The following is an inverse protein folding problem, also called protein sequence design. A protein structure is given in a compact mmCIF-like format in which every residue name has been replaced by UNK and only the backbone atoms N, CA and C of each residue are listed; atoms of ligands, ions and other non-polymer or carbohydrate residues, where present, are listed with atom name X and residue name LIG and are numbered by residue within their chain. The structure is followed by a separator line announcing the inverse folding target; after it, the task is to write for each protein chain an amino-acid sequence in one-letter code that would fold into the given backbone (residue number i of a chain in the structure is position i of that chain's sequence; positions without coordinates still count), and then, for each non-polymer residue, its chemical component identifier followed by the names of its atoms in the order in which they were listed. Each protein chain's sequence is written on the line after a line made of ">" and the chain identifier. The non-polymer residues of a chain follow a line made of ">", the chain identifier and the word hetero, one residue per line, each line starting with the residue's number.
data_IF_919478296351
#
_entry.id   IF_919478296351
#
_cell.length_a   1.000
_cell.length_b   1.000
_cell.length_c   1.000
_cell.angle_alpha   90.00
_cell.angle_beta   90.00
_cell.angle_gamma   90.00
#
_symmetry.space_group_name_H-M   'P 1'
#
loop_
_entity.id
_entity.type
_entity.pdbx_description
1 polymer ?
#
# COMPACT_ATOMS: atom_id res chain seq x y z
N UNK A 1 23.64 -1.89 -35.83
CA UNK A 1 22.38 -1.51 -35.05
C UNK A 1 22.31 -2.38 -33.47
N UNK A 2 22.63 -2.19 -32.32
CA UNK A 2 22.34 -3.01 -30.86
C UNK A 2 21.35 -3.10 -30.88
N UNK A 3 20.26 -3.72 -31.31
CA UNK A 3 18.87 -3.51 -31.17
C UNK A 3 18.95 -5.17 -29.93
N UNK A 4 19.30 -4.86 -28.77
CA UNK A 4 19.45 -5.15 -26.84
C UNK A 4 18.47 -4.12 -26.46
N UNK A 5 17.19 -4.69 -26.83
CA UNK A 5 15.80 -3.75 -25.65
C UNK A 5 16.10 -4.47 -24.18
N UNK A 6 16.41 -3.44 -23.35
CA UNK A 6 16.64 -4.37 -21.91
C UNK A 6 15.67 -5.39 -21.10
N UNK A 7 15.52 -6.55 -21.77
CA UNK A 7 15.10 -7.48 -21.81
C UNK A 7 14.58 -8.23 -20.45
N UNK A 8 14.73 -7.82 -19.89
CA UNK A 8 14.66 -7.96 -18.17
C UNK A 8 13.13 -8.62 -17.91
N UNK A 9 12.95 -9.82 -17.39
CA UNK A 9 11.32 -9.74 -16.62
C UNK A 9 10.87 -8.92 -16.06
N UNK A 10 9.46 -8.66 -16.29
CA UNK A 10 8.94 -7.78 -15.23
C UNK A 10 8.30 -8.40 -13.99
N UNK A 11 8.26 -8.34 -12.79
CA UNK A 11 7.33 -9.38 -11.83
C UNK A 11 6.66 -8.40 -11.31
N UNK A 12 4.93 -8.57 -10.90
CA UNK A 12 4.26 -7.77 -10.35
C UNK A 12 3.62 -8.67 -8.90
N UNK A 13 4.21 -8.23 -7.79
CA UNK A 13 3.40 -8.66 -6.87
C UNK A 13 2.08 -7.72 -6.25
N UNK A 14 0.78 -8.27 -6.04
CA UNK A 14 -0.52 -8.06 -5.65
C UNK A 14 -0.28 -7.29 -4.49
N UNK A 15 -0.11 -6.29 -3.81
CA UNK A 15 -0.66 -6.39 -2.60
C UNK A 15 -2.02 -6.19 -1.32
N UNK A 16 -3.25 -6.49 -2.31
CA UNK A 16 -4.47 -6.37 -2.30
C UNK A 16 -4.70 -4.66 -2.45
N UNK A 17 -6.28 -4.42 -2.33
CA UNK A 17 -6.52 -3.05 -2.81
C UNK A 17 -6.06 -2.85 -4.07
N UNK A 18 -5.35 -1.34 -4.16
CA UNK A 18 -4.38 -1.25 -5.14
C UNK A 18 -3.46 -0.94 -5.31
N UNK A 19 -2.83 -1.44 -4.39
CA UNK A 19 -1.14 -1.63 -4.21
C UNK A 19 -0.62 -2.99 -4.88
N UNK A 20 0.57 -2.47 -5.63
CA UNK A 20 1.64 -3.35 -5.97
C UNK A 20 2.60 -3.04 -6.83
N UNK A 21 3.81 -4.11 -5.95
CA UNK A 21 5.16 -3.57 -6.32
C UNK A 21 5.22 -4.52 -7.93
N UNK A 22 6.02 -3.55 -8.58
CA UNK A 22 6.37 -3.90 -10.13
C UNK A 22 8.10 -3.53 -9.96
N UNK A 23 8.51 -4.76 -10.58
CA UNK A 23 10.25 -5.00 -10.81
C UNK A 23 11.28 -5.63 -11.97
N UNK A 24 12.06 -5.03 -12.21
CA UNK A 24 12.73 -5.63 -13.29
C UNK A 24 13.36 -6.18 -12.66
N UNK A 25 13.74 -6.33 -11.17
CA UNK A 25 15.15 -7.27 -10.59
C UNK A 25 16.29 -6.10 -10.09
N UNK A 26 15.87 -5.06 -10.61
CA UNK A 26 17.12 -4.15 -10.56
C UNK A 26 15.99 -2.80 -9.40
N UNK A 27 15.21 -2.18 -10.80
CA UNK A 27 14.31 -1.20 -10.47
C UNK A 27 12.65 -1.76 -9.85
N UNK A 28 12.60 -0.99 -8.03
CA UNK A 28 11.44 -1.66 -7.68
C UNK A 28 10.53 -0.35 -7.18
N UNK A 29 9.26 -0.28 -8.40
CA UNK A 29 8.15 0.68 -8.45
C UNK A 29 6.91 0.07 -7.37
N UNK A 30 6.52 1.12 -6.03
CA UNK A 30 5.36 0.52 -5.82
C UNK A 30 4.34 1.58 -5.79
N UNK A 31 3.30 1.55 -6.51
CA UNK A 31 2.08 1.97 -7.12
C UNK A 31 0.76 1.79 -6.00
N UNK A 32 0.69 2.73 -5.29
CA UNK A 32 -0.56 2.65 -3.81
C UNK A 32 -0.44 1.59 -2.73
N UNK A 33 0.53 1.78 -2.26
CA UNK A 33 1.19 0.96 -1.41
C UNK A 33 0.56 0.85 0.00
N UNK A 34 -1.00 -0.12 -0.10
CA UNK A 34 -1.32 0.40 0.69
C UNK A 34 -1.69 -0.85 1.71
N UNK A 35 -0.98 -1.49 2.75
CA UNK A 35 -0.84 -2.67 3.68
C UNK A 35 -1.39 -2.05 4.56
N UNK A 36 -1.62 -1.20 5.98
CA UNK A 36 -2.24 -1.41 6.89
C UNK A 36 -3.77 -1.67 7.27
N UNK A 37 -4.59 -1.06 6.26
CA UNK A 37 -5.85 -1.47 5.53
C UNK A 37 -6.75 -1.31 7.21
N UNK A 38 -6.59 -0.66 7.47
CA UNK A 38 -7.46 -0.07 8.80
C UNK A 38 -8.85 -0.15 8.88
N UNK A 39 -9.11 -0.29 9.90
CA UNK A 39 -10.72 -0.92 10.27
C UNK A 39 -11.19 0.53 10.15
N UNK A 40 -12.31 1.08 9.54
CA UNK A 40 -12.75 2.35 9.77
C UNK A 40 -14.07 2.51 10.12
N UNK A 41 -14.80 3.58 11.08
CA UNK A 41 -15.96 3.98 11.42
C UNK A 41 -16.88 5.31 11.09
N UNK A 42 -17.45 5.11 10.07
CA UNK A 42 -18.04 6.44 9.69
C UNK A 42 -18.25 6.82 8.18
N UNK A 43 -19.34 7.12 7.86
CA UNK A 43 -19.32 7.79 6.29
C UNK A 43 -18.60 8.70 5.48
N UNK A 44 -17.40 9.14 6.25
CA UNK A 44 -16.46 9.95 5.44
C UNK A 44 -15.26 9.38 4.81
N UNK A 45 -14.83 8.17 4.70
CA UNK A 45 -14.20 7.21 4.19
C UNK A 45 -14.74 6.36 2.99
N UNK A 46 -15.84 6.85 2.71
CA UNK A 46 -16.78 6.15 1.47
C UNK A 46 -18.03 6.10 2.18
N UNK A 47 -19.10 5.16 1.42
CA UNK A 47 -20.50 5.22 1.51
C UNK A 47 -20.90 3.84 3.13
N UNK A 48 -19.89 3.40 3.72
CA UNK A 48 -19.68 2.26 4.23
C UNK A 48 -18.60 2.44 5.18
N UNK A 49 -18.91 2.19 6.42
CA UNK A 49 -17.76 1.22 7.78
C UNK A 49 -17.18 0.18 6.60
N UNK A 50 -15.87 -0.07 7.24
CA UNK A 50 -15.23 -1.27 6.89
C UNK A 50 -15.76 -2.69 6.93
N UNK A 51 -15.58 -3.47 6.27
CA UNK A 51 -16.06 -4.83 6.42
C UNK A 51 -15.52 -5.50 7.42
N UNK A 52 -17.11 -5.90 8.28
CA UNK A 52 -16.92 -6.48 9.56
C UNK A 52 -16.16 -8.21 9.00
N UNK A 53 -14.99 -8.64 9.68
CA UNK A 53 -14.39 -9.65 9.22
C UNK A 53 -14.01 -10.52 10.70
N UNK A 54 -14.84 -11.73 10.82
CA UNK A 54 -14.80 -12.13 12.62
C UNK A 54 -13.51 -12.55 12.78
N UNK A 55 -13.22 -12.27 14.18
CA UNK A 55 -12.05 -12.25 14.99
C UNK A 55 -10.78 -11.23 14.14
N UNK A 56 -10.98 -10.19 13.79
CA UNK A 56 -9.84 -9.85 13.38
C UNK A 56 -9.35 -8.92 14.36
N UNK A 57 -8.20 -8.76 14.83
CA UNK A 57 -7.80 -8.14 15.84
C UNK A 57 -7.72 -6.83 15.88
N UNK A 58 -7.69 -6.02 14.90
CA UNK A 58 -7.41 -4.57 14.53
C UNK A 58 -8.15 -4.01 14.98
N UNK A 59 -7.67 -2.40 15.80
CA UNK A 59 -8.78 -1.78 16.53
C UNK A 59 -9.29 -0.78 14.82
N UNK A 60 -10.39 -0.57 15.51
CA UNK A 60 -11.74 0.20 14.71
C UNK A 60 -11.36 1.77 14.92
N UNK A 61 -10.78 2.20 13.67
CA UNK A 61 -10.31 3.66 14.37
C UNK A 61 -11.64 4.34 13.86
N UNK A 62 -11.96 5.68 14.49
CA UNK A 62 -13.05 6.73 14.51
C UNK A 62 -12.21 7.95 13.49
N UNK A 63 -12.74 9.04 13.09
CA UNK A 63 -12.56 9.98 12.45
C UNK A 63 -11.80 11.05 13.31
N UNK A 64 -12.47 11.10 14.55
CA UNK A 64 -11.31 11.66 15.48
C UNK A 64 -9.95 11.12 16.15
N UNK A 65 -9.67 9.87 15.38
CA UNK A 65 -8.67 9.21 16.09
C UNK A 65 -7.20 9.29 14.81
N UNK A 66 -5.92 9.30 15.36
CA UNK A 66 -4.98 9.21 14.36
C UNK A 66 -5.39 7.59 13.72
N UNK A 67 -5.35 7.97 12.73
CA UNK A 67 -5.06 5.94 11.64
C UNK A 67 -3.52 5.91 11.84
N UNK A 68 -2.72 5.15 12.38
CA UNK A 68 -1.43 4.48 12.47
C UNK A 68 -1.37 3.68 10.93
N UNK A 69 -0.37 3.45 11.07
CA UNK A 69 0.39 2.31 10.06
C UNK A 69 0.79 0.90 10.30
N UNK A 70 0.46 -0.18 10.15
CA UNK A 70 0.69 -1.68 10.33
C UNK A 70 2.54 -1.53 9.96
N UNK A 71 3.79 -1.63 10.91
CA UNK A 71 4.99 -1.50 10.19
C UNK A 71 5.15 -2.59 10.06
N UNK A 72 4.90 -3.37 11.24
CA UNK A 72 5.35 -4.97 11.18
C UNK A 72 4.93 -5.30 9.55
N UNK A 73 3.64 -5.25 9.14
CA UNK A 73 3.39 -5.85 7.96
C UNK A 73 3.74 -5.05 6.67
N UNK A 74 3.91 -3.42 6.99
CA UNK A 74 4.78 -3.04 6.45
C UNK A 74 6.28 -3.48 5.44
N UNK A 75 6.77 -3.26 6.69
CA UNK A 75 8.24 -3.99 6.91
C UNK A 75 8.29 -5.23 6.17
N UNK A 76 7.61 -6.48 6.45
CA UNK A 76 7.70 -7.71 6.04
C UNK A 76 7.17 -7.41 4.42
N UNK A 77 6.58 -6.91 3.71
CA UNK A 77 6.34 -6.93 2.72
C UNK A 77 6.75 -5.91 1.36
N UNK A 78 7.35 -4.60 2.20
CA UNK A 78 7.86 -3.54 1.37
C UNK A 78 9.46 -3.39 2.27
N UNK A 79 10.39 -4.29 1.88
CA UNK A 79 11.85 -3.90 2.34
C UNK A 79 12.40 -2.83 1.92
N UNK A 80 11.91 -2.26 0.27
CA UNK A 80 12.78 -1.38 -0.26
C UNK A 80 12.05 -0.74 -1.60
N UNK A 81 11.99 0.18 -2.03
CA UNK A 81 11.45 1.00 -3.03
C UNK A 81 12.52 2.02 -3.75
N UNK A 82 12.66 2.40 -5.29
CA UNK A 82 13.04 3.44 -5.73
C UNK A 82 12.16 4.71 -5.83
N UNK A 83 11.06 3.94 -6.19
CA UNK A 83 9.69 5.17 -6.60
C UNK A 83 8.25 4.57 -5.84
N UNK A 84 8.15 5.34 -5.40
CA UNK A 84 6.52 5.50 -5.10
C UNK A 84 5.54 6.41 -5.60
N UNK A 85 4.20 5.81 -6.21
CA UNK A 85 3.82 6.08 -7.29
C UNK A 85 1.83 6.37 -6.40
N UNK A 86 1.74 7.21 -6.87
CA UNK A 86 0.21 7.48 -6.19
C UNK A 86 -1.06 8.02 -7.13
N UNK A 87 -1.58 6.93 -7.32
CA UNK A 87 -2.61 7.18 -8.54
C UNK A 87 -3.61 8.34 -7.94
N UNK A 88 -4.19 8.74 -6.89
CA UNK A 88 -4.58 9.37 -5.91
C UNK A 88 -4.79 9.72 -4.53
N UNK A 89 -5.19 10.22 -3.76
CA UNK A 89 -5.34 10.59 -2.28
C UNK A 89 -6.04 10.30 -1.48
N UNK A 90 -6.88 8.72 -2.23
CA UNK A 90 -7.59 8.35 -0.97
C UNK A 90 -6.98 7.68 -0.01
N UNK A 91 -7.48 7.42 1.37
CA UNK A 91 -6.57 6.88 2.49
C UNK A 91 -6.46 5.13 1.86
N UNK A 92 -7.15 4.44 1.15
CA UNK A 92 -6.39 3.31 0.86
C UNK A 92 -5.59 3.30 -0.03
N UNK A 93 -4.97 4.21 -0.46
CA UNK A 93 -4.08 4.55 -1.76
C UNK A 93 -2.99 4.99 -0.92
N UNK A 94 -3.02 6.11 -0.35
CA UNK A 94 -1.62 6.95 0.06
C UNK A 94 -1.40 6.99 1.73
N UNK A 95 -2.35 6.15 2.25
CA UNK A 95 -1.85 6.56 3.97
C UNK A 95 -1.04 5.67 4.71
N UNK A 96 -0.40 4.67 3.76
CA UNK A 96 1.17 4.16 4.57
C UNK A 96 1.92 4.87 3.93
N UNK A 97 2.35 5.28 2.62
CA UNK A 97 3.00 6.20 1.77
C UNK A 97 4.28 6.86 2.97
N UNK A 98 3.68 7.82 3.99
CA UNK A 98 4.57 8.67 4.86
C UNK A 98 5.36 7.91 5.51
N UNK A 99 4.70 6.12 6.05
CA UNK A 99 5.98 5.41 6.41
C UNK A 99 6.61 5.23 5.93
N UNK A 100 6.47 4.30 4.41
CA UNK A 100 7.25 4.16 3.67
C UNK A 100 8.45 5.32 2.84
N UNK A 101 8.07 6.38 2.65
CA UNK A 101 9.33 6.89 2.24
C UNK A 101 9.82 7.61 3.12
N UNK A 102 9.82 7.09 4.86
CA UNK A 102 10.86 7.68 5.37
C UNK A 102 11.23 6.32 6.01
N UNK A 103 11.23 5.31 5.40
CA UNK A 103 11.89 4.90 5.84
C UNK A 103 13.77 4.67 5.13
#
# INVERSE_FOLDING_TARGET
>A
MTGGGNMRPLRFTHFGAAGWKITDGETVILLDPYLSRVRFQGRRYGPHDATEIPDDPRPVVKMSEPAGHDTATIDRHVPEADFLILSHSHFNHAMDVPYIANK
#
